data_IF_198837164519
#
_entry.id   IF_198837164519
#
_cell.length_a   1.000
_cell.length_b   1.000
_cell.length_c   1.000
_cell.angle_alpha   90.00
_cell.angle_beta   90.00
_cell.angle_gamma   90.00
#
_symmetry.space_group_name_H-M   'P 1'
#
loop_
_entity.id
_entity.type
_entity.pdbx_description
1 polymer ?
#
# COMPACT_ATOMS: atom_id res chain seq x y z
N UNK A 1 -15.00 9.06 -15.83
CA UNK A 1 -13.24 9.50 -16.28
C UNK A 1 -13.02 10.92 -15.38
N UNK A 2 -12.23 10.96 -14.55
CA UNK A 2 -11.76 12.20 -14.34
C UNK A 2 -10.86 13.15 -14.82
N UNK A 3 -11.05 14.50 -14.85
CA UNK A 3 -10.64 14.93 -15.93
C UNK A 3 -8.82 15.63 -15.41
N UNK A 4 -7.99 15.51 -16.31
CA UNK A 4 -6.59 14.92 -15.74
C UNK A 4 -6.10 16.41 -15.58
N UNK A 5 -6.41 17.66 -16.49
CA UNK A 5 -6.48 19.13 -16.55
C UNK A 5 -6.62 19.58 -14.84
N UNK A 6 -7.75 19.29 -14.09
CA UNK A 6 -8.14 19.09 -12.59
C UNK A 6 -7.04 18.80 -12.16
N UNK A 7 -6.67 17.64 -12.13
CA UNK A 7 -5.57 17.09 -10.84
C UNK A 7 -4.23 18.10 -11.58
N UNK A 8 -3.96 18.33 -12.58
CA UNK A 8 -2.69 19.52 -12.71
C UNK A 8 -3.30 20.86 -12.34
N UNK A 9 -3.86 21.13 -12.43
CA UNK A 9 -4.22 22.93 -11.94
C UNK A 9 -4.37 22.92 -10.25
N UNK A 10 -4.86 21.60 -9.66
CA UNK A 10 -5.01 21.10 -8.38
C UNK A 10 -3.24 21.17 -7.92
N UNK A 11 -2.30 20.52 -8.50
CA UNK A 11 -0.97 20.60 -8.16
C UNK A 11 -0.40 22.27 -8.59
N UNK A 12 -0.16 23.21 -9.50
CA UNK A 12 0.02 24.00 -9.80
C UNK A 12 -0.55 25.21 -8.90
N UNK A 13 -2.08 24.94 -8.25
CA UNK A 13 -2.67 26.16 -7.17
C UNK A 13 -2.21 25.88 -6.04
N UNK A 14 -1.90 24.48 -5.21
CA UNK A 14 -0.79 24.02 -4.28
C UNK A 14 -0.11 24.75 -4.42
N UNK A 15 0.39 24.30 -4.83
CA UNK A 15 2.49 24.93 -5.37
C UNK A 15 2.49 26.50 -4.63
N UNK A 16 1.26 27.39 -5.36
CA UNK A 16 1.20 28.93 -5.10
C UNK A 16 0.78 29.16 -3.62
N UNK A 17 0.37 28.51 -2.60
CA UNK A 17 -0.09 28.40 -1.56
C UNK A 17 0.93 28.71 -0.49
N UNK A 18 2.23 27.83 -0.85
CA UNK A 18 3.65 28.11 -0.40
C UNK A 18 3.99 26.89 -0.40
N UNK A 19 5.72 27.38 0.07
CA UNK A 19 7.00 26.28 0.60
C UNK A 19 7.23 26.36 1.50
N UNK A 20 7.18 25.50 2.40
CA UNK A 20 7.49 25.28 3.76
C UNK A 20 9.40 25.44 3.47
N UNK A 21 9.88 25.58 4.92
CA UNK A 21 11.47 25.97 5.47
C UNK A 21 12.09 24.94 4.83
N UNK A 22 11.44 23.65 4.32
CA UNK A 22 12.30 22.43 3.63
C UNK A 22 12.37 22.22 2.22
N UNK A 23 11.85 23.62 1.92
CA UNK A 23 11.29 23.55 0.17
C UNK A 23 10.43 22.92 -0.51
N UNK A 24 10.11 21.58 0.73
CA UNK A 24 8.37 21.36 0.14
C UNK A 24 7.08 21.86 0.28
N UNK A 25 6.58 21.66 -1.20
CA UNK A 25 4.92 21.73 -0.78
C UNK A 25 3.61 20.99 -0.51
N UNK A 26 2.48 21.73 -0.06
CA UNK A 26 1.85 21.41 1.14
C UNK A 26 1.50 19.95 0.58
N UNK A 27 1.58 19.73 -0.62
CA UNK A 27 1.09 18.40 -1.32
C UNK A 27 2.30 17.25 -1.43
N UNK A 28 3.38 17.85 -1.27
CA UNK A 28 4.46 17.15 -0.94
C UNK A 28 4.78 16.44 0.12
N UNK A 29 4.21 17.38 1.83
CA UNK A 29 4.19 16.98 2.69
C UNK A 29 3.40 16.11 3.20
N UNK A 30 2.20 16.32 2.05
CA UNK A 30 0.66 15.41 2.50
C UNK A 30 1.35 13.51 2.02
N UNK A 31 1.89 13.86 0.75
CA UNK A 31 2.71 12.40 -0.09
C UNK A 31 3.59 12.22 1.11
N UNK A 32 4.40 12.59 1.91
CA UNK A 32 4.98 12.28 2.84
C UNK A 32 4.72 11.31 3.98
N UNK A 33 3.23 12.37 4.09
CA UNK A 33 2.65 11.93 5.36
C UNK A 33 2.06 10.24 4.97
N UNK A 34 1.37 10.09 3.44
CA UNK A 34 0.99 8.77 3.51
C UNK A 34 1.44 8.01 3.45
N UNK A 35 2.97 8.26 2.63
CA UNK A 35 4.09 7.43 2.59
C UNK A 35 4.48 7.18 3.87
N UNK A 36 4.75 7.58 5.19
CA UNK A 36 5.16 7.10 6.48
C UNK A 36 3.62 6.39 7.27
N UNK A 37 2.72 6.35 6.63
CA UNK A 37 1.43 5.46 7.24
C UNK A 37 1.31 4.33 6.25
N UNK A 38 1.26 4.42 4.93
CA UNK A 38 2.24 2.85 4.88
C UNK A 38 2.96 2.52 5.25
N UNK A 39 4.07 2.88 5.49
CA UNK A 39 5.74 2.08 5.63
C UNK A 39 5.02 1.39 6.99
N UNK A 40 4.28 2.54 7.75
CA UNK A 40 4.36 1.56 9.41
C UNK A 40 3.34 0.51 9.03
N UNK A 41 2.10 0.55 8.36
CA UNK A 41 1.56 -0.53 8.22
C UNK A 41 2.04 -1.67 7.31
N UNK A 42 3.03 -1.18 6.65
CA UNK A 42 4.29 -2.58 5.65
C UNK A 42 5.25 -3.28 6.90
N UNK A 43 5.39 -2.13 7.68
CA UNK A 43 6.36 -2.35 8.84
C UNK A 43 5.58 -3.91 10.10
N UNK A 44 4.38 -3.45 10.11
CA UNK A 44 3.50 -3.98 11.11
C UNK A 44 2.93 -5.51 10.36
N UNK A 45 2.71 -5.49 9.07
CA UNK A 45 2.87 -6.46 8.31
C UNK A 45 3.80 -7.13 8.30
N UNK A 46 5.26 -7.14 8.06
CA UNK A 46 6.76 -7.39 8.60
C UNK A 46 6.89 -8.39 9.15
N UNK A 47 6.47 -7.92 10.61
CA UNK A 47 6.72 -8.41 12.33
C UNK A 47 5.89 -9.42 12.03
N UNK A 48 4.65 -9.48 11.28
CA UNK A 48 3.23 -10.78 11.42
C UNK A 48 3.94 -11.63 10.92
N UNK A 49 4.50 -11.50 9.57
CA UNK A 49 5.27 -12.49 8.77
C UNK A 49 6.28 -13.31 9.21
N UNK A 50 7.27 -12.43 9.77
CA UNK A 50 8.15 -12.50 10.88
C UNK A 50 7.64 -13.77 11.97
N UNK A 51 6.65 -13.04 12.48
CA UNK A 51 5.84 -14.06 13.84
C UNK A 51 5.22 -15.58 12.74
N UNK A 52 4.79 -15.31 12.16
CA UNK A 52 4.68 -16.70 11.67
C UNK A 52 5.34 -17.51 11.14
N UNK A 53 5.98 -17.04 10.00
CA UNK A 53 7.77 -17.81 9.87
C UNK A 53 8.17 -18.10 11.08
N UNK A 54 8.64 -17.36 12.16
CA UNK A 54 9.17 -18.09 13.34
C UNK A 54 8.45 -19.22 14.06
N UNK A 55 7.09 -19.36 14.25
CA UNK A 55 6.59 -20.26 14.23
C UNK A 55 5.79 -21.20 14.06
N UNK A 56 5.83 -21.01 12.44
CA UNK A 56 6.29 -21.99 11.00
C UNK A 56 8.02 -23.36 11.30
N UNK A 57 8.82 -22.42 11.57
CA UNK A 57 10.14 -23.00 12.35
C UNK A 57 9.62 -24.05 13.65
N UNK A 58 9.22 -23.54 14.40
CA UNK A 58 9.14 -23.89 15.45
C UNK A 58 8.17 -25.13 15.47
N UNK A 59 6.73 -25.38 14.75
CA UNK A 59 6.46 -26.65 14.33
C UNK A 59 7.12 -27.89 13.75
N UNK A 60 8.31 -26.89 12.92
CA UNK A 60 8.30 -28.79 12.48
C UNK A 60 9.15 -29.48 13.41
N UNK A 61 9.66 -28.86 15.09
CA UNK A 61 9.95 -29.61 16.12
C UNK A 61 8.68 -30.25 16.97
N UNK A 62 7.53 -29.80 16.52
CA UNK A 62 6.53 -30.29 17.07
C UNK A 62 6.41 -31.67 16.61
N UNK A 63 6.01 -32.85 17.58
CA UNK A 63 5.64 -34.26 17.37
C UNK A 63 4.30 -34.17 16.51
N UNK A 64 4.27 -34.62 15.41
CA UNK A 64 2.84 -35.03 14.62
C UNK A 64 2.90 -36.24 15.26
N UNK A 65 1.75 -36.42 16.19
CA UNK A 65 0.97 -37.39 17.46
C UNK A 65 -0.16 -38.00 16.80
N UNK A 66 0.00 -38.66 15.27
CA UNK A 66 -0.63 -39.50 14.43
C UNK A 66 -1.39 -40.38 14.99
N UNK A 67 -2.37 -40.65 15.94
CA UNK A 67 -3.27 -41.74 15.96
C UNK A 67 -4.05 -42.46 15.06
N UNK A 68 -4.07 -43.62 14.47
CA UNK A 68 -4.40 -43.99 13.23
C UNK A 68 -6.34 -44.33 13.57
N UNK A 69 -6.78 -44.12 14.17
CA UNK A 69 -8.14 -44.85 14.92
C UNK A 69 -8.81 -43.80 15.92
N UNK A 70 -8.33 -42.22 16.48
CA UNK A 70 -9.18 -42.11 17.35
C UNK A 70 -9.31 -40.16 16.68
N UNK A 71 -10.82 -39.57 17.11
CA UNK A 71 -10.88 -38.28 16.59
C UNK A 71 -10.39 -37.30 17.03
N UNK A 72 -9.15 -38.10 17.91
CA UNK A 72 -8.31 -36.79 18.80
C UNK A 72 -6.87 -37.36 18.81
N UNK A 73 -6.09 -36.47 18.96
CA UNK A 73 -4.50 -37.08 18.48
C UNK A 73 -4.42 -36.92 20.04
N UNK A 74 -3.47 -37.95 20.58
CA UNK A 74 -2.95 -38.13 22.13
C UNK A 74 -2.21 -37.27 22.26
N UNK A 75 -2.07 -36.27 23.68
CA UNK A 75 -1.35 -35.62 24.08
C UNK A 75 0.39 -36.15 24.57
N UNK A 76 0.69 -35.41 24.79
CA UNK A 76 2.19 -36.28 25.13
C UNK A 76 1.91 -36.52 26.60
N UNK A 77 1.41 -35.59 27.53
CA UNK A 77 0.84 -35.85 29.08
C UNK A 77 0.39 -37.01 28.86
N UNK A 78 -0.79 -37.56 28.33
CA UNK A 78 -1.17 -38.71 28.03
C UNK A 78 -0.21 -39.82 28.07
N UNK A 79 0.38 -39.76 26.92
CA UNK A 79 1.63 -40.80 27.09
C UNK A 79 2.59 -40.71 27.94
N UNK A 80 2.72 -39.78 28.40
CA UNK A 80 3.72 -40.16 29.74
C UNK A 80 2.79 -40.55 31.13
N UNK A 81 1.34 -40.66 30.84
CA UNK A 81 0.74 -40.99 32.33
C UNK A 81 0.31 -42.32 32.08
N UNK A 82 0.42 -42.90 30.97
CA UNK A 82 0.53 -44.37 30.24
C UNK A 82 1.68 -45.02 30.74
N UNK A 83 2.50 -44.33 30.38
CA UNK A 83 3.88 -45.05 30.67
C UNK A 83 4.61 -44.82 31.83
N UNK A 84 3.48 -44.93 32.75
CA UNK A 84 3.70 -45.11 34.68
C UNK A 84 4.73 -43.91 34.62
N UNK A 85 4.93 -42.99 34.21
CA UNK A 85 6.00 -42.15 34.47
C UNK A 85 5.96 -40.96 35.54
N UNK A 86 7.29 -40.34 36.17
CA UNK A 86 7.19 -39.80 37.77
C UNK A 86 5.94 -38.80 37.78
N UNK A 87 6.38 -38.25 38.47
CA UNK A 87 5.24 -36.86 38.81
C UNK A 87 5.71 -35.79 37.82
N UNK A 88 7.35 -35.33 37.81
CA UNK A 88 7.96 -34.77 37.47
C UNK A 88 8.19 -34.41 36.19
N UNK A 89 7.97 -36.05 35.15
CA UNK A 89 7.72 -36.30 34.09
C UNK A 89 6.39 -35.77 33.63
N UNK A 90 5.85 -36.06 34.23
CA UNK A 90 4.30 -35.59 33.84
C UNK A 90 3.73 -34.14 34.07
N UNK A 91 4.54 -33.40 34.72
CA UNK A 91 4.75 -31.56 34.97
C UNK A 91 5.20 -31.31 33.82
N UNK A 92 5.94 -31.62 33.54
CA UNK A 92 6.70 -31.44 32.52
C UNK A 92 6.40 -31.71 31.14
N UNK A 93 5.74 -32.68 31.05
CA UNK A 93 4.98 -33.22 29.78
C UNK A 93 3.20 -31.81 29.38
N UNK A 94 2.99 -31.64 30.93
CA UNK A 94 1.63 -31.01 30.57
C UNK A 94 2.09 -29.07 30.39
N UNK A 95 3.59 -28.94 30.97
CA UNK A 95 3.80 -27.68 30.44
C UNK A 95 4.61 -27.86 29.05
N UNK A 96 5.15 -29.14 28.59
CA UNK A 96 4.93 -29.34 26.91
C UNK A 96 3.89 -29.05 26.23
N UNK A 97 2.94 -29.49 26.58
CA UNK A 97 1.52 -29.83 25.64
C UNK A 97 0.89 -28.30 25.43
N UNK A 98 1.31 -27.21 26.86
CA UNK A 98 0.38 -26.08 27.21
C UNK A 98 1.34 -25.37 25.56
N UNK A 99 2.47 -25.74 25.96
CA UNK A 99 3.56 -24.76 24.61
C UNK A 99 3.07 -25.34 23.47
N UNK A 100 2.83 -26.30 23.12
CA UNK A 100 2.26 -26.71 21.74
C UNK A 100 0.72 -25.73 21.39
N UNK A 101 0.25 -26.30 22.27
CA UNK A 101 -1.04 -25.60 22.23
C UNK A 101 -0.92 -24.15 21.60
N UNK A 102 0.05 -22.99 22.78
CA UNK A 102 0.32 -21.71 22.62
C UNK A 102 1.16 -21.34 20.98
N UNK A 103 1.90 -22.47 20.45
CA UNK A 103 2.64 -22.52 18.79
C UNK A 103 1.55 -22.25 18.22
N UNK A 104 0.31 -23.37 18.41
CA UNK A 104 -0.22 -23.73 17.54
C UNK A 104 -1.79 -22.36 17.23
N UNK A 105 -2.21 -22.32 18.68
CA UNK A 105 -2.83 -21.00 18.47
C UNK A 105 -2.67 -19.41 18.57
N UNK A 106 -1.04 -19.23 18.48
CA UNK A 106 -0.39 -18.33 17.76
C UNK A 106 -0.05 -18.62 16.31
N UNK A 107 -0.64 -19.96 15.23
CA UNK A 107 -0.92 -19.75 13.94
C UNK A 107 -1.93 -19.45 13.92
N UNK A 108 -3.38 -20.02 14.31
CA UNK A 108 -4.68 -19.78 14.24
C UNK A 108 -5.07 -18.40 14.50
N UNK A 109 -4.17 -17.64 15.68
CA UNK A 109 -5.27 -16.63 16.03
C UNK A 109 -4.65 -16.00 14.67
N UNK A 110 -5.59 -15.32 14.04
CA UNK A 110 -5.49 -14.30 13.40
C UNK A 110 -5.61 -12.82 13.72
N UNK A 111 -4.03 -12.95 14.52
CA UNK A 111 -4.03 -11.77 15.14
C UNK A 111 -3.75 -10.14 13.87
N UNK A 112 -4.72 -10.10 13.44
CA UNK A 112 -4.94 -9.41 11.98
C UNK A 112 -5.18 -7.75 13.11
N UNK A 113 -4.16 -7.34 12.76
CA UNK A 113 -3.26 -5.88 13.84
C UNK A 113 -3.63 -4.80 13.10
N UNK A 114 -3.54 -5.11 11.59
CA UNK A 114 -4.26 -4.23 10.41
C UNK A 114 -5.76 -4.22 10.72
N UNK A 115 -6.39 -5.16 10.30
CA UNK A 115 -7.80 -5.10 10.94
C UNK A 115 -8.48 -4.20 11.72
N UNK A 116 -7.91 -4.80 13.13
CA UNK A 116 -8.38 -4.04 14.53
C UNK A 116 -7.67 -2.66 14.20
N UNK A 117 -6.35 -2.46 14.11
CA UNK A 117 -6.54 -0.86 13.44
C UNK A 117 -7.77 0.16 12.45
N UNK A 118 -7.86 -1.01 11.58
CA UNK A 118 -8.98 -0.33 10.67
C UNK A 118 -10.22 -0.06 11.46
N UNK A 119 -10.88 -1.10 12.47
CA UNK A 119 -11.95 -0.70 13.11
C UNK A 119 -12.05 -0.29 14.00
N UNK A 120 -10.49 0.33 14.95
CA UNK A 120 -10.35 1.38 16.19
C UNK A 120 -10.46 2.81 14.91
N UNK A 121 -9.73 2.77 14.21
CA UNK A 121 -9.66 3.93 13.27
C UNK A 121 -10.91 4.31 12.61
N UNK A 122 -11.08 3.07 11.62
CA UNK A 122 -12.39 3.67 11.26
C UNK A 122 -13.37 4.36 11.99
N UNK A 123 -14.00 3.82 13.01
CA UNK A 123 -14.99 4.91 14.01
C UNK A 123 -14.59 6.39 14.54
N UNK A 124 -13.42 6.35 14.49
CA UNK A 124 -12.90 7.53 15.10
C UNK A 124 -12.95 8.65 13.95
N UNK A 125 -12.76 7.78 12.94
CA UNK A 125 -12.72 9.32 11.49
C UNK A 125 -13.80 9.30 10.56
N UNK A 126 -14.87 8.19 10.61
CA UNK A 126 -16.11 8.31 10.02
C UNK A 126 -17.11 9.20 10.54
N UNK A 127 -17.70 9.37 12.01
CA UNK A 127 -18.17 9.44 12.63
C UNK A 127 -18.15 11.16 13.35
N UNK A 128 -17.12 11.62 13.02
CA UNK A 128 -16.49 12.73 13.99
C UNK A 128 -16.80 14.24 13.06
N UNK A 129 -17.62 15.34 13.25
CA UNK A 129 -17.75 16.56 12.37
C UNK A 129 -16.58 17.16 11.99
N UNK A 130 -15.45 16.89 12.82
CA UNK A 130 -14.21 17.70 12.80
C UNK A 130 -13.64 16.91 11.61
N UNK A 131 -13.94 15.71 11.10
CA UNK A 131 -13.12 15.21 10.04
C UNK A 131 -14.30 14.74 8.73
N UNK A 132 -15.21 15.71 8.92
CA UNK A 132 -15.83 15.93 7.36
C UNK A 132 -15.25 15.81 6.23
N UNK A 133 -14.05 16.79 6.55
CA UNK A 133 -12.97 16.72 4.99
C UNK A 133 -12.62 15.95 4.64
N UNK A 134 -12.88 14.55 5.30
CA UNK A 134 -12.33 13.65 4.82
C UNK A 134 -13.43 12.62 3.99
N UNK A 135 -14.26 12.75 3.91
CA UNK A 135 -15.41 12.43 3.10
C UNK A 135 -15.00 12.21 1.70
N UNK A 136 -14.38 13.70 1.52
CA UNK A 136 -13.60 13.32 0.23
C UNK A 136 -12.14 13.14 -0.48
N UNK A 137 -11.28 12.49 0.44
CA UNK A 137 -10.45 12.14 0.68
C UNK A 137 -9.77 11.57 -0.89
N UNK A 138 -11.33 10.97 -1.33
CA UNK A 138 -10.72 10.06 -2.66
C UNK A 138 -10.18 11.33 -3.72
N UNK A 139 -10.86 12.27 -3.77
CA UNK A 139 -10.80 13.24 -5.42
C UNK A 139 -9.32 13.83 -4.97
N UNK A 140 -8.42 14.19 -4.35
CA UNK A 140 -7.09 14.42 -3.45
C UNK A 140 -6.27 13.54 -4.34
N UNK A 141 -6.39 12.31 -4.42
CA UNK A 141 -5.86 10.58 -4.89
C UNK A 141 -5.08 11.15 -6.31
N UNK A 142 -5.87 11.39 -7.13
CA UNK A 142 -5.72 12.32 -8.57
C UNK A 142 -4.15 13.18 -8.53
N UNK A 143 -4.37 14.57 -8.04
CA UNK A 143 -3.20 15.06 -7.90
C UNK A 143 -2.01 14.38 -7.15
N UNK A 144 -2.48 14.14 -5.81
CA UNK A 144 -1.07 13.25 -4.93
C UNK A 144 -0.23 12.45 -6.07
N UNK A 145 -1.12 11.52 -7.07
CA UNK A 145 -0.72 10.32 -7.59
C UNK A 145 0.33 11.22 -9.21
N UNK A 146 -0.27 12.49 -9.43
CA UNK A 146 1.10 12.64 -10.09
C UNK A 146 2.14 13.79 -9.20
N UNK A 147 1.87 14.55 -8.16
CA UNK A 147 3.29 14.99 -7.08
C UNK A 147 4.17 13.75 -6.82
N UNK A 148 3.22 12.56 -6.65
CA UNK A 148 4.68 11.05 -6.52
C UNK A 148 5.26 10.53 -7.90
N UNK A 149 4.29 10.85 -9.18
CA UNK A 149 5.10 10.18 -10.12
C UNK A 149 6.31 11.25 -10.79
N UNK A 150 6.40 12.54 -10.28
CA UNK A 150 6.68 13.63 -10.32
C UNK A 150 8.04 13.59 -9.88
N UNK A 151 7.83 13.40 -7.84
CA UNK A 151 8.98 13.20 -6.98
C UNK A 151 9.95 11.81 -7.55
N UNK A 152 9.47 10.57 -7.80
CA UNK A 152 9.95 9.66 -8.16
C UNK A 152 10.86 9.67 -8.94
N UNK A 153 10.50 9.91 -10.18
CA UNK A 153 11.11 10.54 -11.43
C UNK A 153 12.41 11.39 -10.94
N UNK A 154 12.22 12.27 -10.46
CA UNK A 154 13.20 13.32 -9.92
C UNK A 154 14.33 12.71 -9.08
N UNK A 155 13.65 11.72 -8.40
CA UNK A 155 14.99 11.23 -7.16
C UNK A 155 15.41 9.72 -8.27
N UNK A 156 14.86 9.18 -9.12
CA UNK A 156 15.66 8.11 -10.39
C UNK A 156 16.50 8.73 -11.05
N UNK A 157 16.36 10.44 -11.51
CA UNK A 157 17.37 11.20 -12.05
C UNK A 157 18.58 11.26 -11.59
N UNK A 158 18.87 11.22 -9.80
CA UNK A 158 19.70 11.60 -9.17
C UNK A 158 20.73 9.97 -9.03
N UNK A 159 20.37 9.25 -9.34
CA UNK A 159 20.74 7.82 -9.04
C UNK A 159 22.33 7.72 -10.02
N UNK A 160 22.32 8.35 -11.00
CA UNK A 160 23.41 8.08 -11.49
C UNK A 160 24.92 9.62 -11.65
N UNK A 161 24.45 10.47 -10.21
CA UNK A 161 25.28 11.77 -10.26
C UNK A 161 25.87 11.57 -9.49
N UNK A 162 27.35 11.41 -9.07
CA UNK A 162 27.89 11.12 -7.63
C UNK A 162 26.75 11.98 -6.44
N UNK A 163 26.27 11.71 -5.98
CA UNK A 163 25.24 12.06 -4.74
C UNK A 163 26.13 12.61 -3.82
N UNK A 164 25.82 14.25 -3.63
CA UNK A 164 25.79 14.85 -2.52
C UNK A 164 25.14 14.31 -1.06
N UNK A 165 26.30 14.04 -0.21
CA UNK A 165 25.78 13.16 1.28
C UNK A 165 24.71 13.45 1.76
N UNK A 166 23.76 14.36 1.24
CA UNK A 166 22.59 14.97 2.04
C UNK A 166 21.30 14.51 1.75
N UNK A 167 21.21 14.17 -0.16
CA UNK A 167 19.65 13.55 -0.63
C UNK A 167 19.33 12.51 0.06
N UNK A 168 18.10 12.76 0.35
CA UNK A 168 17.40 11.36 0.35
C UNK A 168 16.85 10.71 -0.62
N UNK A 169 17.92 8.70 -0.44
CA UNK A 169 17.67 8.48 -1.99
C UNK A 169 16.64 7.45 -1.40
N UNK A 170 15.22 7.73 -2.25
CA UNK A 170 14.12 6.86 -2.55
C UNK A 170 13.99 6.66 -3.47
N UNK A 171 14.78 5.51 -3.86
CA UNK A 171 14.76 4.55 -5.08
C UNK A 171 13.25 3.55 -5.88
N UNK A 172 12.24 3.55 -4.30
CA UNK A 172 11.20 2.43 -4.40
C UNK A 172 10.36 3.14 -4.04
N UNK A 173 9.27 3.40 -3.34
CA UNK A 173 8.74 3.77 -2.29
C UNK A 173 6.99 3.25 -2.57
N UNK A 174 6.97 1.89 -2.06
CA UNK A 174 5.24 1.00 -1.57
C UNK A 174 4.77 1.83 -0.94
N UNK A 175 5.35 2.38 0.25
CA UNK A 175 4.90 2.99 1.32
C UNK A 175 3.80 3.88 0.80
N UNK A 176 3.89 4.79 -0.30
CA UNK A 176 2.86 5.40 -1.09
C UNK A 176 1.24 5.08 -1.26
N UNK A 177 1.78 3.78 -1.85
CA UNK A 177 0.66 3.21 -2.53
C UNK A 177 -0.33 2.18 -1.31
N UNK A 178 0.72 1.76 -0.39
CA UNK A 178 0.10 0.72 0.78
C UNK A 178 -0.76 1.70 1.98
N UNK A 179 0.02 2.90 2.05
CA UNK A 179 -1.19 4.18 2.22
C UNK A 179 -2.00 4.75 1.84
N UNK A 180 -2.21 5.22 0.21
CA UNK A 180 -3.04 5.44 0.28
C UNK A 180 -4.53 4.23 0.01
N UNK A 181 -3.81 3.07 0.15
CA UNK A 181 -5.00 1.78 -0.06
C UNK A 181 -5.36 1.77 1.79
N UNK A 182 -4.79 1.63 2.32
CA UNK A 182 -4.99 1.37 3.67
C UNK A 182 -6.12 3.01 3.98
N UNK A 183 -6.07 3.90 3.67
CA UNK A 183 -6.46 5.30 4.20
C UNK A 183 -8.05 5.17 3.03
N UNK A 184 -8.12 4.87 2.04
CA UNK A 184 -9.46 4.11 1.05
C UNK A 184 -10.06 3.51 1.78
N UNK A 185 -9.49 2.46 2.36
CA UNK A 185 -10.37 1.15 3.44
C UNK A 185 -10.84 2.21 4.47
N UNK A 186 -9.85 2.46 5.11
CA UNK A 186 -10.19 3.09 6.64
C UNK A 186 -11.72 4.38 6.45
N UNK A 187 -11.49 4.48 5.17
CA UNK A 187 -12.50 6.10 5.14
C UNK A 187 -14.10 5.35 3.89
N UNK A 188 -13.80 3.77 3.49
CA UNK A 188 -15.18 3.71 3.07
C UNK A 188 -15.10 3.90 1.66
N UNK A 189 -13.68 4.31 1.25
CA UNK A 189 -14.37 5.13 0.03
C UNK A 189 -13.26 4.84 -1.61
N UNK A 190 -12.79 3.17 -1.35
CA UNK A 190 -12.95 2.62 -2.65
C UNK A 190 -13.28 2.70 -3.93
N UNK A 191 -14.70 2.42 -3.05
CA UNK A 191 -15.89 2.30 -4.70
C UNK A 191 -15.89 3.97 -5.57
N UNK A 192 -15.78 4.96 -4.78
CA UNK A 192 -15.84 6.58 -5.24
C UNK A 192 -14.15 6.93 -5.76
N UNK A 193 -13.03 6.47 -5.21
CA UNK A 193 -12.24 6.13 -6.20
C UNK A 193 -12.05 5.57 -7.18
N UNK A 194 -12.63 3.93 -7.05
CA UNK A 194 -12.65 3.40 -9.09
C UNK A 194 -13.86 4.10 -9.61
N UNK A 195 -14.88 4.65 -9.25
CA UNK A 195 -15.59 5.32 -9.96
C UNK A 195 -14.67 6.37 -10.94
N UNK A 196 -13.83 7.29 -10.32
CA UNK A 196 -12.84 7.95 -11.16
C UNK A 196 -12.79 7.88 -12.23
N UNK A 197 -12.36 6.73 -12.56
CA UNK A 197 -11.30 5.54 -14.19
C UNK A 197 -9.96 6.47 -14.17
N UNK A 198 -9.34 6.92 -13.26
CA UNK A 198 -8.41 7.82 -13.02
C UNK A 198 -7.17 7.30 -13.57
N UNK A 199 -6.94 5.96 -13.62
CA UNK A 199 -5.61 5.72 -14.36
C UNK A 199 -6.05 5.67 -16.04
N UNK A 200 -7.06 5.41 -16.17
CA UNK A 200 -7.58 5.22 -18.21
C UNK A 200 -7.68 6.81 -18.30
N UNK A 201 -8.28 7.67 -17.48
CA UNK A 201 -7.74 9.21 -17.85
C UNK A 201 -6.93 9.51 -18.38
N UNK A 202 -5.95 9.10 -17.24
CA UNK A 202 -4.15 9.37 -17.60
C UNK A 202 -3.68 8.62 -18.52
N UNK A 203 -3.40 7.34 -19.14
CA UNK A 203 -3.61 6.99 -19.99
C UNK A 203 -3.59 7.37 -21.45
N UNK A 204 -5.12 7.53 -21.35
CA UNK A 204 -5.90 8.26 -22.53
C UNK A 204 -4.85 9.30 -22.98
N UNK A 205 -4.35 10.29 -22.08
CA UNK A 205 -3.92 11.75 -22.37
C UNK A 205 -2.26 10.98 -23.02
N UNK A 206 -1.80 10.51 -22.10
CA UNK A 206 -0.67 9.93 -22.28
C UNK A 206 -0.43 9.08 -23.87
N UNK A 207 -1.46 8.23 -24.10
CA UNK A 207 -1.09 8.03 -25.60
C UNK A 207 -1.60 9.22 -26.46
N UNK A 208 -2.36 10.20 -25.93
CA UNK A 208 -2.69 11.20 -27.20
C UNK A 208 -1.51 12.10 -27.33
N UNK A 209 -1.19 12.62 -26.42
CA UNK A 209 0.00 13.40 -26.15
C UNK A 209 1.35 12.72 -26.88
N UNK A 210 1.93 11.73 -26.71
CA UNK A 210 3.13 10.69 -27.06
C UNK A 210 2.51 10.62 -28.60
N UNK A 211 1.33 10.62 -29.22
CA UNK A 211 0.73 10.09 -30.53
C UNK A 211 1.32 11.69 -31.58
N UNK A 212 0.79 13.02 -30.93
CA UNK A 212 1.28 13.91 -31.51
C UNK A 212 2.34 14.44 -31.07
N UNK A 213 3.03 14.25 -30.44
CA UNK A 213 4.71 14.72 -30.44
C UNK A 213 5.39 13.69 -31.14
N UNK A 214 4.90 12.21 -32.07
CA UNK A 214 5.58 11.88 -32.60
C UNK A 214 5.10 11.88 -33.89
N UNK A 215 3.98 12.52 -34.06
CA UNK A 215 3.80 13.46 -35.92
C UNK A 215 4.24 14.50 -35.50
N UNK A 216 4.47 15.10 -34.67
CA UNK A 216 5.08 16.12 -34.87
C UNK A 216 6.34 16.24 -35.16
N UNK A 217 7.73 15.15 -34.55
CA UNK A 217 8.54 14.84 -34.90
C UNK A 217 9.27 14.33 -36.51
N UNK A 218 7.97 13.61 -37.03
CA UNK A 218 8.08 12.93 -38.40
C UNK A 218 8.26 13.96 -39.12
N UNK A 219 7.48 15.24 -39.02
CA UNK A 219 7.27 16.58 -39.62
C UNK A 219 9.09 17.24 -39.21
N UNK A 220 8.84 17.20 -38.34
CA UNK A 220 10.34 17.70 -38.07
C UNK A 220 11.28 17.12 -38.87
N UNK A 221 11.61 16.00 -39.00
CA UNK A 221 12.74 15.41 -39.70
C UNK A 221 12.37 15.13 -41.31
N UNK A 222 11.00 15.71 -41.66
CA UNK A 222 11.19 15.80 -42.87
C UNK A 222 11.41 17.45 -43.51
N UNK A 223 11.21 18.31 -42.76
CA UNK A 223 11.80 19.39 -42.65
C UNK A 223 12.84 19.92 -42.55
N UNK A 224 14.07 18.84 -42.14
CA UNK A 224 15.17 18.62 -41.79
C UNK A 224 15.36 19.59 -40.73
N UNK A 225 14.63 19.74 -39.50
CA UNK A 225 14.92 20.68 -38.50
C UNK A 225 15.29 19.51 -37.44
N UNK A 226 16.53 19.60 -37.35
CA UNK A 226 17.27 18.63 -36.58
C UNK A 226 17.15 19.16 -34.95
N UNK A 227 17.17 20.23 -34.88
CA UNK A 227 17.04 20.81 -33.59
C UNK A 227 15.65 20.58 -32.87
N UNK A 228 14.67 20.86 -33.76
CA UNK A 228 13.60 20.80 -33.13
C UNK A 228 13.40 19.43 -33.55
N UNK A 229 13.27 18.46 -34.24
CA UNK A 229 13.43 16.68 -34.26
C UNK A 229 14.13 16.30 -32.39
N UNK A 230 14.96 16.62 -32.14
CA UNK A 230 15.75 16.52 -31.11
C UNK A 230 14.92 16.90 -29.64
N UNK A 231 14.59 17.86 -29.67
CA UNK A 231 13.79 18.27 -28.10
C UNK A 231 12.09 17.66 -28.39
N UNK A 232 11.72 16.67 -29.31
CA UNK A 232 10.58 16.11 -29.81
C UNK A 232 10.96 14.95 -29.09
N UNK A 233 12.09 14.37 -29.95
CA UNK A 233 12.64 13.44 -28.89
C UNK A 233 12.69 12.97 -27.57
N UNK A 234 13.32 13.81 -26.70
CA UNK A 234 13.24 14.08 -25.61
C UNK A 234 11.99 14.47 -24.71
N UNK A 235 11.15 14.91 -25.47
CA UNK A 235 9.61 15.10 -24.90
C UNK A 235 9.25 13.68 -24.80
N UNK A 236 9.22 13.13 -26.15
CA UNK A 236 8.69 11.51 -25.81
C UNK A 236 8.70 10.73 -25.15
N UNK A 237 10.03 10.81 -24.85
CA UNK A 237 10.99 10.06 -23.70
C UNK A 237 10.43 10.48 -22.73
N UNK A 238 10.55 11.48 -21.96
CA UNK A 238 10.36 12.01 -21.08
C UNK A 238 8.27 11.80 -20.36
N UNK A 239 7.31 11.62 -21.71
CA UNK A 239 6.65 10.79 -22.04
C UNK A 239 6.11 9.63 -21.76
N UNK A 240 6.21 8.77 -21.95
CA UNK A 240 6.97 7.31 -21.86
C UNK A 240 7.38 7.29 -20.42
N UNK A 241 8.63 7.27 -20.16
CA UNK A 241 9.41 7.23 -18.34
C UNK A 241 7.56 7.87 -17.66
N UNK A 242 7.35 8.75 -17.58
CA UNK A 242 6.07 9.55 -16.70
C UNK A 242 4.83 8.26 -17.36
N UNK A 243 4.37 7.87 -18.17
CA UNK A 243 3.56 6.67 -18.59
C UNK A 243 3.61 5.46 -17.74
N UNK A 244 4.59 5.24 -17.98
CA UNK A 244 5.36 3.66 -17.63
C UNK A 244 5.32 3.87 -15.89
N UNK A 245 5.85 4.99 -15.14
CA UNK A 245 5.39 5.20 -13.74
C UNK A 245 4.07 4.90 -12.85
N UNK A 246 3.49 5.67 -14.15
CA UNK A 246 1.91 5.58 -13.75
C UNK A 246 1.54 4.12 -13.69
N UNK A 247 1.73 3.12 -14.75
CA UNK A 247 1.64 1.97 -15.11
C UNK A 247 2.42 1.07 -13.54
N UNK A 248 3.65 1.20 -13.37
CA UNK A 248 4.01 0.89 -11.70
C UNK A 248 2.89 0.95 -10.87
N UNK A 249 2.78 2.58 -10.70
CA UNK A 249 1.51 2.89 -9.79
C UNK A 249 0.57 2.54 -9.50
N UNK A 250 0.24 2.43 -10.83
CA UNK A 250 -1.39 1.58 -10.72
C UNK A 250 -1.35 0.27 -10.21
N UNK A 251 -0.20 -0.58 -10.78
CA UNK A 251 -0.16 -2.00 -10.08
C UNK A 251 0.03 -2.39 -8.88
N UNK A 252 0.87 -1.64 -8.35
CA UNK A 252 1.17 -1.68 -6.73
C UNK A 252 0.12 -1.00 -5.77
N UNK A 253 -0.73 0.05 -6.30
CA UNK A 253 -1.89 0.42 -5.59
C UNK A 253 -3.14 -0.73 -5.95
N UNK A 254 -3.34 -1.04 -6.61
CA UNK A 254 -4.28 -2.29 -7.38
C UNK A 254 -3.88 -3.18 -6.39
N UNK A 255 -2.61 -3.87 -6.66
CA UNK A 255 -2.04 -4.65 -5.32
C UNK A 255 -2.27 -4.49 -3.95
N UNK A 256 -1.97 -3.35 -3.35
CA UNK A 256 -2.26 -2.61 -2.02
C UNK A 256 -3.65 -2.61 -1.61
N UNK A 257 -4.64 -2.56 -2.17
CA UNK A 257 -6.15 -2.38 -2.47
C UNK A 257 -6.53 -3.91 -2.05
N UNK A 258 -6.15 -5.05 -2.60
CA UNK A 258 -6.24 -6.45 -2.57
C UNK A 258 -5.79 -6.95 -1.55
N UNK A 259 -4.89 -6.28 -0.54
CA UNK A 259 -4.58 -6.88 1.00
C UNK A 259 -5.44 -6.57 1.77
N UNK A 260 -6.57 -5.34 1.56
CA UNK A 260 -7.49 -4.88 2.53
C UNK A 260 -8.88 -5.19 2.06
N UNK A 261 -9.01 -5.71 0.69
CA UNK A 261 -10.37 -6.18 0.58
C UNK A 261 -10.87 -7.42 0.95
N UNK A 262 -9.95 -8.45 1.61
CA UNK A 262 -10.30 -10.03 2.39
C UNK A 262 -11.40 -9.57 2.94
N UNK A 263 -11.74 -8.85 3.62
CA UNK A 263 -12.56 -9.07 5.14
C UNK A 263 -13.29 -8.13 5.16
N UNK A 264 -14.45 -7.37 4.24
CA UNK A 264 -15.62 -6.97 4.24
C UNK A 264 -16.27 -7.50 5.52
N UNK A 265 -16.22 -7.59 6.73
CA UNK A 265 -17.56 -7.88 7.41
C UNK A 265 -18.39 -6.92 7.41
N UNK A 266 -19.79 -7.42 6.15
CA UNK A 266 -20.98 -6.55 6.68
C UNK A 266 -21.10 -5.70 7.39
N UNK A 267 -20.66 -4.79 8.11
CA UNK A 267 -20.84 -3.81 9.34
C UNK A 267 -22.15 -2.99 8.76
N UNK A 268 -23.73 -2.80 9.38
CA UNK A 268 -24.72 -1.76 9.40
C UNK A 268 -24.02 -0.39 9.55
N UNK A 269 -23.03 -0.15 10.37
CA UNK A 269 -22.64 1.03 10.29
C UNK A 269 -22.53 1.63 9.47
N UNK A 270 -21.24 0.91 8.46
CA UNK A 270 -20.75 1.46 7.37
C UNK A 270 -21.93 1.66 5.78
N UNK A 271 -23.11 0.81 6.09
CA UNK A 271 -23.65 1.47 5.29
C UNK A 271 -24.86 2.78 5.26
N UNK A 272 -24.79 3.23 6.91
CA UNK A 272 -25.13 4.51 7.43
C UNK A 272 -24.02 5.06 6.80
N UNK A 273 -22.70 5.26 6.78
CA UNK A 273 -21.79 6.46 6.61
C UNK A 273 -22.47 6.84 4.71
N UNK A 274 -22.59 6.07 3.94
CA UNK A 274 -23.03 5.77 2.14
C UNK A 274 -24.32 6.73 2.23
N UNK A 275 -25.12 6.68 2.84
CA UNK A 275 -26.83 6.74 3.09
C UNK A 275 -27.05 8.38 2.97
N UNK A 276 -25.43 9.27 3.77
CA UNK A 276 -25.75 10.76 3.69
C UNK A 276 -24.74 11.10 2.27
N UNK A 277 -24.84 10.42 1.62
CA UNK A 277 -24.32 10.77 -0.20
C UNK A 277 -25.29 11.31 -1.37
#
# INVERSE_FOLDING_TARGET
>A
MYPVKRAERFNTAISKLGISTDGKTFLDKFRELITQIGNTIGFIRMIRSGVIESSAYASHFIPKLHSSDSSEDPTISSIVKDANGSKLSTEIAESLDSLIESIASSYSSESDYVEMLITVFSKEFRNYEKFSHLRNFFIIIPPLTINYVEHILGCRSKIGRRAQTDSDFTFVDDGFCLGIAYILTLLNQTYFFDSLNWFDSIFDKFDTEIGKAMEEQKIAQKRKDESFSQTLALRIQRLQDLQKEFQYLMFTLHSATMLFKIKDHDNPEDEMYLEEF
#
